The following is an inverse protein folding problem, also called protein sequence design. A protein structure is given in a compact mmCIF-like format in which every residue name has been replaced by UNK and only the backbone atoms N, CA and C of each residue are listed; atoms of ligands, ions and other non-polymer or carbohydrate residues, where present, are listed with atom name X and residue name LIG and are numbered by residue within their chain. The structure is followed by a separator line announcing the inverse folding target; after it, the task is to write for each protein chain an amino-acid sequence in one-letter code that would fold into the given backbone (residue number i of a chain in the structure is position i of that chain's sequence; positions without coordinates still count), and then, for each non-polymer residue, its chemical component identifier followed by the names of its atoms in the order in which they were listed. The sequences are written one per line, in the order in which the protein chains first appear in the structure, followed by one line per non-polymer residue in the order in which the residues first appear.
data_IF_253200667172
#
_entry.id   IF_253200667172
#
_cell.length_a   1.000
_cell.length_b   1.000
_cell.length_c   1.000
_cell.angle_alpha   90.00
_cell.angle_beta   90.00
_cell.angle_gamma   90.00
#
_symmetry.space_group_name_H-M   'P 1'
#
loop_
_entity.id
_entity.type
_entity.pdbx_description
1 polymer ?
#
# COMPACT_ATOMS: atom_id res chain seq x y z
N UNK A 1 44.22 40.37 89.82
CA UNK A 1 43.45 41.53 90.11
C UNK A 1 42.67 41.64 88.81
N UNK A 2 41.36 41.25 88.21
CA UNK A 2 40.24 42.11 87.27
C UNK A 2 40.56 42.74 86.19
N UNK A 3 40.04 42.81 85.02
CA UNK A 3 39.26 42.20 84.44
C UNK A 3 39.42 42.26 82.73
N UNK A 4 38.84 40.83 82.01
CA UNK A 4 38.39 40.38 80.62
C UNK A 4 37.48 40.82 80.45
N UNK A 5 37.48 41.78 79.22
CA UNK A 5 35.69 42.36 78.65
C UNK A 5 35.73 41.27 77.94
N UNK A 6 34.54 40.32 77.98
CA UNK A 6 33.82 39.38 76.66
C UNK A 6 33.03 40.29 75.95
N UNK A 7 33.24 40.68 74.44
CA UNK A 7 32.61 40.96 73.38
C UNK A 7 31.76 40.30 73.15
N UNK A 8 30.41 39.65 73.19
CA UNK A 8 29.73 38.93 72.92
C UNK A 8 28.84 39.62 71.18
N UNK A 9 29.49 38.87 70.17
CA UNK A 9 28.85 39.35 68.89
C UNK A 9 27.68 38.52 68.55
N UNK A 10 26.22 38.73 68.51
CA UNK A 10 24.90 38.09 68.27
C UNK A 10 25.45 37.60 66.50
N UNK A 11 25.64 36.84 66.37
CA UNK A 11 25.31 36.09 64.68
C UNK A 11 23.75 36.33 64.71
N UNK A 12 23.37 37.24 63.85
CA UNK A 12 21.50 37.08 63.66
C UNK A 12 21.59 35.86 62.21
N UNK A 13 21.62 34.45 62.44
CA UNK A 13 21.28 33.84 61.33
C UNK A 13 20.30 33.99 60.65
N UNK A 14 19.73 35.46 59.84
CA UNK A 14 18.58 35.42 58.89
C UNK A 14 18.68 34.03 58.15
N UNK A 15 17.68 33.12 58.53
CA UNK A 15 17.06 32.21 58.14
C UNK A 15 15.81 32.91 56.60
N UNK A 16 16.65 32.91 55.55
CA UNK A 16 15.52 33.05 54.13
C UNK A 16 14.57 31.87 53.70
N UNK A 17 13.89 32.22 54.42
CA UNK A 17 12.92 31.32 53.68
C UNK A 17 12.75 31.56 52.38
N UNK A 18 13.19 30.65 51.58
CA UNK A 18 13.10 30.12 50.28
C UNK A 18 11.30 29.50 50.17
N UNK A 19 10.04 30.64 50.31
CA UNK A 19 9.16 30.42 49.80
C UNK A 19 9.19 30.03 48.27
N UNK A 20 9.07 28.65 48.47
CA UNK A 20 8.63 28.09 47.12
C UNK A 20 7.19 28.49 46.72
N UNK A 21 6.80 29.52 46.02
CA UNK A 21 5.00 29.98 45.33
C UNK A 21 5.36 28.81 44.20
N UNK A 22 5.22 27.57 44.68
CA UNK A 22 4.62 26.71 43.65
C UNK A 22 3.81 27.35 42.69
N UNK A 23 4.30 27.72 41.57
CA UNK A 23 3.54 28.22 40.47
C UNK A 23 2.42 27.35 40.42
N UNK A 24 1.50 27.78 40.60
CA UNK A 24 0.25 27.53 39.84
C UNK A 24 0.06 26.92 38.86
N UNK A 25 -0.04 26.05 37.95
CA UNK A 25 0.31 25.41 36.89
C UNK A 25 -1.08 26.08 36.19
N UNK A 26 -0.18 27.47 35.19
CA UNK A 26 -1.16 27.72 34.42
C UNK A 26 -2.14 27.39 33.52
N UNK A 27 -3.05 27.71 34.32
CA UNK A 27 -4.10 26.43 33.66
C UNK A 27 -4.65 27.75 32.55
N UNK A 28 -4.00 27.16 31.50
CA UNK A 28 -4.66 28.32 30.44
C UNK A 28 -6.07 28.11 30.20
N UNK A 29 -6.78 28.94 30.44
CA UNK A 29 -8.17 28.55 29.59
C UNK A 29 -8.73 27.31 28.83
N UNK A 30 -9.24 26.64 29.36
CA UNK A 30 -9.83 25.46 28.50
C UNK A 30 -10.38 25.83 27.21
N UNK A 31 -10.89 27.26 26.79
CA UNK A 31 -11.49 27.01 25.67
C UNK A 31 -11.17 28.21 24.56
N UNK A 32 -9.39 28.03 24.75
CA UNK A 32 -8.43 28.28 24.19
C UNK A 32 -7.53 26.74 23.25
N UNK A 33 -7.05 27.36 22.09
CA UNK A 33 -6.11 26.14 21.57
C UNK A 33 -5.31 25.42 22.19
N UNK A 34 -4.01 26.70 23.22
CA UNK A 34 -3.13 25.87 23.93
C UNK A 34 -3.34 25.07 24.89
N UNK A 35 -5.06 25.70 25.80
CA UNK A 35 -5.65 24.96 26.71
C UNK A 35 -6.50 23.47 26.59
N UNK A 36 -7.39 23.56 25.17
CA UNK A 36 -7.51 22.40 24.57
C UNK A 36 -6.26 21.26 24.15
N UNK A 37 -5.46 22.03 23.42
CA UNK A 37 -4.76 20.95 23.16
C UNK A 37 -3.63 20.23 23.99
N UNK A 38 -3.54 20.97 25.35
CA UNK A 38 -2.40 20.39 26.52
C UNK A 38 -3.35 19.53 27.03
N UNK A 39 -4.76 19.85 27.06
CA UNK A 39 -5.53 18.75 28.02
C UNK A 39 -5.92 17.66 27.05
N UNK A 40 -5.96 17.59 25.93
CA UNK A 40 -5.99 16.43 25.12
C UNK A 40 -5.17 15.58 25.00
N UNK A 41 -3.22 16.46 25.29
CA UNK A 41 -2.31 15.28 25.09
C UNK A 41 -1.85 15.15 26.75
N UNK A 42 -2.25 15.65 27.49
CA UNK A 42 -2.19 15.01 29.37
C UNK A 42 -2.84 13.85 29.44
N UNK A 43 -4.49 14.13 28.70
CA UNK A 43 -5.43 12.92 28.57
C UNK A 43 -4.48 11.49 28.45
N UNK A 44 -4.00 12.01 26.89
CA UNK A 44 -3.63 10.87 25.82
C UNK A 44 -2.22 10.32 26.62
N UNK A 45 -1.45 11.20 27.13
CA UNK A 45 -0.01 10.35 28.02
C UNK A 45 -0.47 10.16 29.67
N UNK A 46 -1.75 10.37 30.02
CA UNK A 46 -2.04 9.65 31.43
C UNK A 46 -2.44 7.99 31.38
N UNK A 47 -3.09 8.16 29.73
CA UNK A 47 -3.42 6.78 29.19
C UNK A 47 -2.03 5.87 28.72
N UNK A 48 -1.20 6.57 29.24
CA UNK A 48 0.48 5.63 28.61
C UNK A 48 0.81 6.21 27.17
N UNK A 49 0.36 7.04 26.24
CA UNK A 49 0.82 7.21 24.98
C UNK A 49 2.14 8.32 24.68
N UNK A 50 2.63 8.35 24.07
CA UNK A 50 3.86 9.09 23.98
C UNK A 50 3.08 10.18 22.62
N UNK A 51 2.99 11.22 23.26
CA UNK A 51 2.43 12.09 21.85
C UNK A 51 3.00 13.71 21.93
N UNK A 52 3.51 13.90 20.94
CA UNK A 52 3.76 15.06 20.22
C UNK A 52 2.88 16.18 19.27
N UNK A 53 2.82 17.64 19.88
CA UNK A 53 1.93 18.55 18.96
C UNK A 53 2.83 19.57 18.61
N UNK A 54 2.97 20.19 17.28
CA UNK A 54 3.32 21.38 17.10
C UNK A 54 2.10 21.92 16.28
N UNK A 55 1.97 23.51 16.20
CA UNK A 55 0.82 24.35 15.66
C UNK A 55 1.68 25.50 15.33
N UNK A 56 1.08 25.37 14.19
CA UNK A 56 2.06 27.01 13.34
C UNK A 56 0.52 27.73 12.59
N UNK A 57 0.56 28.66 12.42
CA UNK A 57 0.13 30.01 11.97
C UNK A 57 0.46 29.85 10.34
N UNK A 58 -0.21 28.91 9.31
CA UNK A 58 0.64 28.36 7.89
C UNK A 58 0.86 30.22 7.11
N UNK A 59 0.16 31.25 7.59
CA UNK A 59 0.48 32.71 7.09
C UNK A 59 1.92 33.26 7.31
N UNK A 60 1.75 33.15 8.57
CA UNK A 60 3.01 33.93 9.47
C UNK A 60 4.36 32.95 10.14
N UNK A 61 4.07 31.51 9.53
CA UNK A 61 5.33 30.58 10.47
C UNK A 61 5.18 30.62 12.21
N UNK A 62 4.26 31.28 12.74
CA UNK A 62 4.70 31.28 14.28
C UNK A 62 3.74 30.56 14.87
N UNK A 63 4.76 29.95 15.80
CA UNK A 63 4.23 28.76 16.57
C UNK A 63 3.06 28.91 17.16
N UNK A 64 1.87 28.49 17.28
CA UNK A 64 0.81 28.80 18.02
C UNK A 64 0.81 27.80 19.35
N UNK A 65 1.07 26.68 19.40
CA UNK A 65 1.17 25.67 20.08
C UNK A 65 2.66 24.92 19.81
N UNK A 66 3.38 24.39 20.79
CA UNK A 66 4.58 23.27 21.29
C UNK A 66 4.44 22.67 21.95
N UNK A 67 4.65 20.88 22.06
CA UNK A 67 4.82 19.96 22.48
C UNK A 67 5.72 18.90 22.12
N UNK A 68 6.48 18.45 22.98
CA UNK A 68 7.31 17.23 22.34
C UNK A 68 8.09 17.15 21.54
N UNK A 69 7.97 18.68 20.46
CA UNK A 69 8.04 18.83 18.89
C UNK A 69 9.57 18.20 18.42
N UNK A 70 10.57 18.09 18.98
CA UNK A 70 12.15 17.38 18.74
C UNK A 70 11.52 16.15 19.56
N UNK A 71 11.06 15.32 19.64
CA UNK A 71 11.14 14.17 20.19
C UNK A 71 10.67 13.09 18.50
N UNK A 72 10.85 11.99 18.31
CA UNK A 72 10.80 11.18 17.08
C UNK A 72 9.81 10.31 17.17
N UNK A 73 8.82 10.53 16.21
CA UNK A 73 7.70 9.62 16.82
C UNK A 73 7.48 8.47 15.91
N UNK A 74 7.08 7.25 15.22
CA UNK A 74 6.29 6.74 13.96
C UNK A 74 5.26 7.46 13.67
N UNK A 75 5.55 8.42 12.02
CA UNK A 75 4.70 9.03 11.46
C UNK A 75 3.87 7.98 10.73
N UNK A 76 3.47 6.87 10.64
CA UNK A 76 2.77 6.37 9.62
C UNK A 76 2.67 6.78 8.67
N UNK A 77 1.24 6.63 8.03
CA UNK A 77 0.48 7.28 6.97
C UNK A 77 1.33 8.78 6.75
N UNK A 78 1.25 9.75 7.72
CA UNK A 78 2.08 11.23 7.77
C UNK A 78 3.31 11.07 6.76
N UNK A 79 3.50 10.40 6.51
CA UNK A 79 5.50 10.47 5.93
C UNK A 79 5.21 10.48 4.53
N UNK A 80 3.72 10.18 4.22
CA UNK A 80 3.74 10.69 2.66
C UNK A 80 3.46 12.40 2.14
N UNK A 81 3.16 13.08 3.38
CA UNK A 81 3.66 14.55 3.12
C UNK A 81 4.94 14.74 2.79
N UNK A 82 6.13 13.79 3.39
CA UNK A 82 7.33 14.02 3.56
C UNK A 82 7.69 13.31 1.53
N UNK A 83 7.44 12.49 1.37
CA UNK A 83 7.52 11.91 -0.02
C UNK A 83 7.14 12.13 -1.27
N UNK A 84 5.86 12.78 -0.89
CA UNK A 84 5.08 13.45 -1.94
C UNK A 84 5.79 15.05 -2.08
N UNK A 85 5.86 15.62 -0.91
CA UNK A 85 6.79 16.88 -1.09
C UNK A 85 7.65 16.61 -2.23
N UNK A 86 8.65 15.77 -1.69
CA UNK A 86 10.18 15.49 -2.10
C UNK A 86 9.63 14.69 -3.69
N UNK A 87 8.51 13.95 -4.24
CA UNK A 87 8.26 13.83 -5.28
C UNK A 87 8.04 15.32 -6.40
N UNK A 88 7.11 15.56 -6.02
CA UNK A 88 6.64 17.06 -6.40
C UNK A 88 8.05 18.25 -6.68
N UNK A 89 8.63 18.17 -5.99
CA UNK A 89 10.10 19.16 -5.91
C UNK A 89 10.89 18.36 -7.05
N UNK A 90 10.84 17.45 -6.78
CA UNK A 90 11.77 16.59 -8.37
C UNK A 90 11.80 16.34 -9.69
N UNK A 91 9.93 16.16 -9.54
CA UNK A 91 9.64 15.88 -10.74
C UNK A 91 8.96 16.92 -11.17
N UNK A 92 8.60 17.97 -10.37
CA UNK A 92 7.08 18.86 -10.99
C UNK A 92 5.52 17.86 -11.10
N UNK A 93 4.20 18.81 -10.71
CA UNK A 93 3.36 18.45 -10.77
C UNK A 93 2.92 17.99 -11.91
N UNK A 94 4.00 18.58 -13.15
CA UNK A 94 2.88 17.97 -14.80
C UNK A 94 3.70 17.18 -14.99
N UNK A 95 4.64 16.31 -14.16
CA UNK A 95 5.37 15.05 -14.42
C UNK A 95 4.71 14.29 -14.94
N UNK A 96 4.34 13.56 -16.27
CA UNK A 96 3.52 12.51 -16.47
C UNK A 96 4.90 10.74 -16.94
N UNK A 97 4.04 9.89 -16.37
CA UNK A 97 4.94 8.78 -16.72
C UNK A 97 4.62 7.99 -17.51
N UNK A 98 5.91 7.48 -18.46
CA UNK A 98 5.31 7.16 -20.10
C UNK A 98 6.36 6.12 -19.95
N UNK A 99 5.18 4.45 -20.42
CA UNK A 99 5.26 3.35 -20.56
C UNK A 99 5.13 2.81 -22.43
N UNK A 100 6.42 3.07 -22.66
CA UNK A 100 6.75 2.41 -23.99
C UNK A 100 6.55 1.20 -24.26
N UNK A 101 5.32 0.51 -25.37
CA UNK A 101 4.93 -0.93 -26.05
C UNK A 101 5.15 -0.88 -26.87
N UNK A 102 6.17 -1.43 -27.62
CA UNK A 102 6.45 -2.30 -29.33
C UNK A 102 6.64 -3.80 -29.41
N UNK A 103 6.36 -3.69 -30.55
CA UNK A 103 6.75 -5.13 -31.30
C UNK A 103 7.83 -5.39 -31.94
N UNK A 104 8.89 -6.81 -30.96
CA UNK A 104 9.65 -6.74 -31.80
C UNK A 104 10.15 -8.03 -32.38
N UNK A 105 10.32 -7.95 -33.12
CA UNK A 105 10.16 -9.10 -34.47
C UNK A 105 9.80 -8.93 -36.14
N UNK A 106 9.20 -10.10 -36.86
CA UNK A 106 8.59 -9.55 -38.09
C UNK A 106 7.34 -10.00 -38.47
N UNK A 107 6.29 -9.10 -39.04
CA UNK A 107 5.40 -9.50 -39.60
C UNK A 107 5.23 -10.08 -41.32
N UNK A 108 4.56 -10.84 -41.45
CA UNK A 108 4.14 -11.37 -42.80
C UNK A 108 3.01 -12.00 -42.79
N UNK A 109 2.24 -10.60 -43.31
CA UNK A 109 0.93 -10.24 -43.63
C UNK A 109 0.20 -10.31 -42.48
N UNK A 110 -0.52 -10.95 -42.09
CA UNK A 110 -1.20 -11.06 -40.56
C UNK A 110 -0.95 -11.91 -39.55
N UNK A 111 0.42 -12.54 -40.47
CA UNK A 111 1.42 -12.95 -39.30
C UNK A 111 2.02 -12.34 -38.57
N UNK A 112 2.00 -12.61 -37.36
CA UNK A 112 3.49 -11.46 -36.39
C UNK A 112 4.40 -12.70 -35.79
N UNK A 113 5.72 -12.63 -35.91
CA UNK A 113 6.25 -13.76 -35.28
C UNK A 113 7.25 -12.80 -34.41
N UNK A 114 7.51 -12.40 -33.02
CA UNK A 114 7.96 -11.19 -32.30
C UNK A 114 7.14 -11.58 -31.01
N UNK A 115 7.74 -10.78 -29.92
CA UNK A 115 7.23 -10.29 -28.95
C UNK A 115 6.58 -8.89 -28.91
N UNK A 116 5.93 -8.81 -27.64
CA UNK A 116 5.54 -7.48 -27.01
C UNK A 116 6.24 -7.12 -26.47
N UNK A 117 6.95 -6.00 -26.47
CA UNK A 117 7.95 -5.68 -24.96
C UNK A 117 7.55 -4.34 -24.87
N UNK A 118 7.18 -4.04 -23.27
CA UNK A 118 7.28 -3.13 -22.38
C UNK A 118 7.95 -2.42 -21.69
N UNK A 119 8.49 -1.38 -21.73
CA UNK A 119 9.64 -0.94 -20.94
C UNK A 119 9.40 -0.12 -19.28
N UNK A 120 9.61 -0.94 -18.92
CA UNK A 120 9.88 -0.12 -17.37
C UNK A 120 9.70 0.89 -17.23
N UNK A 121 9.17 1.76 -16.31
CA UNK A 121 8.89 2.98 -15.96
C UNK A 121 8.98 3.69 -14.89
N UNK A 122 8.36 2.79 -13.94
CA UNK A 122 7.73 2.83 -12.86
C UNK A 122 6.71 3.71 -12.54
N UNK A 123 6.15 3.36 -13.70
CA UNK A 123 4.73 4.30 -13.50
C UNK A 123 3.45 3.68 -12.74
N UNK A 124 2.94 3.81 -11.73
CA UNK A 124 2.10 3.58 -10.90
C UNK A 124 0.77 3.47 -11.13
N UNK A 125 0.61 3.71 -12.36
CA UNK A 125 -1.02 4.26 -12.92
C UNK A 125 -1.30 2.98 -13.92
N UNK A 126 -0.09 2.30 -15.01
CA UNK A 126 -0.39 1.60 -15.83
C UNK A 126 -1.68 0.77 -15.35
N UNK A 127 -2.71 0.49 -15.97
CA UNK A 127 -3.79 -0.17 -16.17
C UNK A 127 -4.62 -0.34 -14.78
N UNK A 128 -4.09 0.73 -13.98
CA UNK A 128 -5.00 0.66 -12.48
C UNK A 128 -6.71 1.69 -13.06
N UNK A 129 -7.86 1.15 -12.42
CA UNK A 129 -8.97 1.15 -12.26
C UNK A 129 -9.06 2.71 -12.08
N UNK A 130 -8.35 3.33 -11.44
CA UNK A 130 -8.40 4.79 -10.79
C UNK A 130 -8.31 5.96 -11.93
N UNK A 131 -7.57 4.95 -12.97
CA UNK A 131 -7.05 6.20 -13.64
C UNK A 131 -7.45 5.97 -15.49
N UNK A 132 -8.87 6.18 -15.90
CA UNK A 132 -9.47 5.46 -16.91
C UNK A 132 -8.67 5.92 -17.92
N UNK A 133 -7.61 6.86 -18.50
CA UNK A 133 -6.86 6.70 -19.25
C UNK A 133 -5.62 5.60 -19.34
N UNK A 134 -5.37 4.74 -18.35
CA UNK A 134 -4.53 4.17 -18.29
C UNK A 134 -5.01 2.46 -18.22
N UNK A 135 -6.42 2.34 -17.56
CA UNK A 135 -6.71 1.39 -17.47
C UNK A 135 -7.56 0.59 -18.78
N UNK A 136 -7.33 1.21 -20.23
CA UNK A 136 -7.29 0.21 -21.18
C UNK A 136 -6.08 0.05 -21.67
N UNK A 137 -4.87 -0.26 -20.90
CA UNK A 137 -3.44 -0.04 -21.42
C UNK A 137 -3.31 -1.26 -22.65
N UNK A 138 -3.87 -2.80 -22.44
CA UNK A 138 -3.89 -3.80 -22.78
C UNK A 138 -4.23 -3.72 -24.01
N UNK A 139 -5.63 -3.64 -24.06
CA UNK A 139 -6.47 -3.29 -25.46
C UNK A 139 -6.19 -1.85 -26.25
N UNK A 140 -5.00 -1.16 -25.72
CA UNK A 140 -4.45 -0.55 -26.95
C UNK A 140 -3.63 -1.40 -27.73
N UNK A 141 -2.75 -2.51 -27.10
CA UNK A 141 -1.84 -3.13 -27.66
C UNK A 141 -2.55 -3.99 -28.57
N UNK A 142 -3.70 -4.64 -28.66
CA UNK A 142 -4.82 -5.25 -29.11
C UNK A 142 -5.12 -4.44 -30.39
N UNK A 143 -5.82 -3.09 -30.35
CA UNK A 143 -5.77 -1.83 -31.24
C UNK A 143 -4.35 -2.04 -32.08
N UNK A 144 -3.58 -2.03 -31.81
CA UNK A 144 -2.35 -1.78 -32.43
C UNK A 144 -1.87 -2.61 -33.10
N UNK A 145 -2.52 -4.12 -32.84
CA UNK A 145 -2.14 -5.08 -34.02
C UNK A 145 -3.14 -5.10 -34.97
N UNK A 146 -4.40 -4.70 -34.67
CA UNK A 146 -5.80 -4.62 -35.59
C UNK A 146 -5.11 -3.93 -36.23
N UNK A 147 -4.61 -2.56 -36.31
CA UNK A 147 -4.14 -1.59 -37.02
C UNK A 147 -3.20 -1.72 -38.04
N UNK A 148 -2.34 -2.82 -37.99
CA UNK A 148 -1.28 -3.00 -38.49
C UNK A 148 -1.81 -4.05 -39.13
N UNK A 149 -3.24 -5.23 -39.27
CA UNK A 149 -3.35 -6.16 -39.91
C UNK A 149 -2.98 -7.57 -39.28
N UNK A 150 -2.23 -7.75 -38.16
CA UNK A 150 -2.15 -8.47 -37.89
C UNK A 150 -3.50 -9.44 -37.02
N UNK A 151 -3.45 -10.68 -37.71
CA UNK A 151 -4.20 -11.94 -36.90
C UNK A 151 -4.22 -12.66 -36.34
N UNK A 152 -2.65 -13.02 -36.47
CA UNK A 152 -2.15 -13.91 -35.67
C UNK A 152 -0.95 -13.71 -35.20
N UNK A 153 -0.52 -14.29 -34.02
CA UNK A 153 0.54 -13.84 -33.52
C UNK A 153 1.20 -15.51 -32.35
N UNK A 154 2.23 -14.86 -32.78
CA UNK A 154 3.40 -15.91 -32.02
C UNK A 154 4.69 -15.42 -31.21
N UNK A 155 4.45 -15.03 -30.57
CA UNK A 155 5.91 -14.52 -29.30
C UNK A 155 5.36 -14.29 -27.48
N UNK A 156 6.14 -13.84 -27.11
CA UNK A 156 5.80 -13.67 -25.74
C UNK A 156 5.65 -12.07 -25.52
N UNK A 157 4.93 -11.99 -24.24
CA UNK A 157 5.01 -9.89 -23.52
C UNK A 157 5.96 -10.23 -22.53
N UNK A 158 7.02 -9.54 -22.57
CA UNK A 158 8.20 -9.04 -21.95
C UNK A 158 8.45 -8.16 -21.44
N UNK A 159 8.63 -7.62 -20.24
CA UNK A 159 8.97 -6.30 -19.79
C UNK A 159 10.55 -6.23 -19.93
N UNK A 160 10.96 -5.42 -20.29
CA UNK A 160 12.45 -4.57 -20.04
C UNK A 160 12.71 -3.70 -19.47
N UNK A 161 14.13 -2.91 -19.20
CA UNK A 161 14.31 -2.41 -18.24
C UNK A 161 14.53 -2.75 -16.70
N UNK A 162 13.72 -4.24 -16.41
CA UNK A 162 13.95 -4.43 -14.64
C UNK A 162 15.25 -4.53 -13.96
N UNK A 163 16.53 -4.57 -14.51
CA UNK A 163 18.07 -4.59 -14.33
C UNK A 163 18.10 -4.01 -13.16
N UNK A 164 18.47 -4.39 -12.50
CA UNK A 164 19.72 -3.81 -11.06
C UNK A 164 18.27 -3.17 -9.83
N UNK A 165 17.18 -3.57 -9.90
CA UNK A 165 16.14 -3.47 -8.73
C UNK A 165 15.30 -4.45 -8.25
N UNK A 166 15.91 -5.17 -7.24
CA UNK A 166 15.03 -6.13 -6.28
C UNK A 166 13.66 -5.77 -5.93
N UNK A 167 12.46 -5.97 -6.91
CA UNK A 167 11.22 -6.07 -6.24
C UNK A 167 10.80 -6.72 -5.22
N UNK A 168 10.60 -6.18 -4.17
CA UNK A 168 10.63 -7.13 -2.40
C UNK A 168 9.62 -6.05 -1.68
N UNK A 169 9.92 -6.41 -0.31
CA UNK A 169 9.02 -5.69 0.52
C UNK A 169 10.05 -4.63 1.10
N UNK A 170 9.22 -3.86 1.69
CA UNK A 170 10.31 -2.71 2.03
C UNK A 170 11.08 -3.21 3.61
N UNK A 171 12.15 -2.79 4.14
CA UNK A 171 12.62 -2.59 5.19
C UNK A 171 11.65 -2.33 6.99
N UNK A 172 11.47 -3.63 7.57
CA UNK A 172 10.34 -3.50 8.57
C UNK A 172 9.46 -3.87 8.19
N UNK A 173 8.46 -3.91 6.81
CA UNK A 173 7.49 -4.29 7.02
C UNK A 173 7.30 -5.70 7.27
N UNK A 174 5.80 -5.80 7.76
CA UNK A 174 5.35 -7.02 8.63
C UNK A 174 5.20 -8.47 7.21
N UNK A 175 5.75 -9.99 7.47
CA UNK A 175 5.84 -10.56 6.54
C UNK A 175 3.72 -11.20 6.67
N UNK A 176 3.17 -10.95 7.36
CA UNK A 176 1.91 -11.16 7.56
C UNK A 176 0.65 -10.00 6.63
N UNK A 177 1.72 -9.12 6.56
CA UNK A 177 0.96 -8.01 6.02
C UNK A 177 0.79 -7.92 4.12
N UNK A 178 2.21 -9.30 3.98
CA UNK A 178 2.26 -9.03 2.42
C UNK A 178 1.62 -9.80 1.39
N UNK A 179 0.33 -10.13 1.42
CA UNK A 179 -0.81 -10.45 1.04
C UNK A 179 -1.79 -9.38 0.68
N UNK A 180 -1.50 -8.38 1.40
CA UNK A 180 -2.66 -7.16 1.64
C UNK A 180 -2.26 -5.98 0.42
N UNK A 181 -2.87 -5.84 -0.66
CA UNK A 181 -2.59 -4.28 -1.75
C UNK A 181 -1.22 -3.49 -0.90
N UNK A 182 -1.91 -2.84 0.13
CA UNK A 182 -0.90 -1.73 1.05
C UNK A 182 0.62 -2.41 1.19
N UNK A 183 1.02 -3.56 0.99
CA UNK A 183 1.94 -4.18 1.35
C UNK A 183 2.38 -4.75 -0.17
N UNK A 184 2.04 -3.96 -1.24
CA UNK A 184 2.52 -4.36 -2.62
C UNK A 184 3.84 -3.93 -2.72
N UNK A 185 4.55 -4.69 -3.50
CA UNK A 185 5.96 -4.60 -3.41
C UNK A 185 6.24 -3.49 -4.64
N UNK A 186 7.19 -2.69 -4.61
CA UNK A 186 7.35 -1.21 -5.38
C UNK A 186 8.47 -2.18 -6.07
N UNK A 187 7.92 -2.04 -7.11
CA UNK A 187 8.96 -3.02 -8.71
C UNK A 187 9.04 -1.73 -9.56
N UNK A 188 10.13 -1.91 -10.40
CA UNK A 188 10.93 -0.82 -11.90
C UNK A 188 8.67 -1.28 -12.63
N UNK A 189 8.30 -2.39 -12.53
CA UNK A 189 7.51 -2.27 -13.37
C UNK A 189 5.87 -2.32 -12.75
N UNK A 190 5.18 -1.54 -12.72
CA UNK A 190 3.85 -1.87 -11.99
C UNK A 190 2.64 -2.19 -12.84
N UNK A 191 1.96 -2.74 -12.35
CA UNK A 191 0.56 -2.98 -13.62
C UNK A 191 -0.98 -2.96 -12.75
N UNK A 192 -1.26 -2.28 -12.70
CA UNK A 192 -2.66 -2.24 -12.00
C UNK A 192 -2.41 -2.10 -10.33
N UNK A 193 -1.60 -0.88 -10.01
CA UNK A 193 -1.33 -1.00 -8.59
C UNK A 193 -0.37 -2.24 -8.39
N UNK A 194 -0.21 -3.36 -8.69
CA UNK A 194 0.24 -4.41 -8.56
C UNK A 194 -0.85 -5.51 -7.33
N UNK A 195 -1.75 -5.11 -7.91
CA UNK A 195 -3.02 -5.69 -7.17
C UNK A 195 -4.37 -6.20 -7.75
N UNK A 196 -4.37 -7.32 -7.31
CA UNK A 196 -5.71 -8.48 -8.21
C UNK A 196 -6.95 -8.36 -6.89
N UNK A 197 -8.20 -8.49 -7.15
CA UNK A 197 -9.15 -8.40 -5.81
C UNK A 197 -9.71 -9.67 -5.99
N UNK A 198 -9.77 -10.68 -4.69
CA UNK A 198 -10.25 -11.55 -4.56
C UNK A 198 -11.78 -11.36 -4.05
N UNK A 199 -12.94 -11.36 -4.38
CA UNK A 199 -14.23 -11.85 -3.64
C UNK A 199 -14.77 -13.41 -3.59
N UNK A 200 -15.13 -13.66 -2.39
CA UNK A 200 -16.23 -14.87 -1.95
C UNK A 200 -17.74 -14.50 -2.11
N UNK A 201 -18.10 -15.30 -2.19
CA UNK A 201 -19.61 -15.55 -2.42
C UNK A 201 -20.04 -17.06 -1.97
N UNK A 202 -21.20 -17.03 -1.15
CA UNK A 202 -21.98 -18.11 -0.76
C UNK A 202 -22.86 -18.03 -1.97
N UNK A 203 -23.50 -19.60 -1.89
CA UNK A 203 -25.00 -19.82 -2.90
C UNK A 203 -25.64 -19.53 -2.23
N UNK A 204 -27.23 -18.75 -2.50
CA UNK A 204 -28.22 -18.80 -2.02
C UNK A 204 -28.79 -20.15 -1.15
N UNK A 205 -29.08 -20.36 -0.08
CA UNK A 205 -28.83 -21.44 0.96
C UNK A 205 -27.95 -22.33 1.50
N UNK A 206 -26.62 -21.54 1.03
CA UNK A 206 -25.32 -22.54 1.62
C UNK A 206 -25.60 -22.20 3.29
N UNK A 207 -24.53 -23.20 3.95
CA UNK A 207 -24.30 -22.80 5.26
C UNK A 207 -23.00 -22.38 5.28
N UNK A 208 -22.65 -21.94 6.29
CA UNK A 208 -21.50 -21.39 7.11
C UNK A 208 -20.18 -22.49 6.54
N UNK A 209 -20.60 -23.77 6.87
CA UNK A 209 -19.42 -24.53 6.40
C UNK A 209 -19.22 -24.61 4.82
N UNK A 210 -19.51 -24.71 4.33
CA UNK A 210 -19.94 -24.61 2.13
C UNK A 210 -18.65 -24.17 1.77
N UNK A 211 -18.22 -24.60 0.61
CA UNK A 211 -17.13 -23.73 0.47
C UNK A 211 -17.21 -22.64 -0.68
N UNK A 212 -16.98 -21.17 -0.66
CA UNK A 212 -17.07 -20.19 -1.09
C UNK A 212 -17.13 -20.47 -2.74
N UNK A 213 -17.58 -19.90 -3.27
CA UNK A 213 -17.20 -19.69 -4.70
C UNK A 213 -16.09 -18.34 -4.82
N UNK A 214 -15.34 -18.91 -5.65
CA UNK A 214 -13.64 -17.71 -5.69
C UNK A 214 -14.02 -17.02 -6.70
N UNK A 215 -14.35 -15.78 -6.95
CA UNK A 215 -13.95 -14.79 -8.35
C UNK A 215 -12.98 -13.07 -8.33
N UNK A 216 -12.14 -13.41 -8.86
CA UNK A 216 -10.65 -12.59 -9.34
C UNK A 216 -11.53 -11.47 -10.45
N UNK A 217 -10.76 -10.30 -9.78
CA UNK A 217 -10.93 -8.90 -10.48
C UNK A 217 -9.38 -8.42 -10.96
N UNK A 218 -9.06 -8.17 -12.08
CA UNK A 218 -9.72 -8.73 -13.03
C UNK A 218 -9.32 -10.33 -13.47
N UNK A 219 -10.31 -10.84 -14.30
CA UNK A 219 -10.18 -11.98 -14.29
C UNK A 219 -9.39 -13.42 -15.22
N UNK A 220 -8.68 -12.15 -15.87
CA UNK A 220 -7.19 -12.90 -16.53
C UNK A 220 -6.52 -13.54 -15.25
N UNK A 221 -6.36 -12.32 -13.88
CA UNK A 221 -5.71 -12.60 -12.57
C UNK A 221 -5.24 -14.30 -12.57
N UNK A 222 -3.89 -14.70 -12.45
CA UNK A 222 -3.38 -15.95 -12.43
C UNK A 222 -2.92 -16.28 -10.92
N UNK A 223 -3.53 -15.68 -10.16
CA UNK A 223 -2.84 -16.15 -9.00
C UNK A 223 -4.10 -16.79 -8.36
N UNK A 224 -3.21 -17.71 -7.99
CA UNK A 224 -3.78 -18.97 -7.07
C UNK A 224 -4.52 -18.54 -5.84
N UNK A 225 -5.67 -18.74 -5.37
CA UNK A 225 -6.30 -19.06 -3.71
C UNK A 225 -6.74 -20.30 -3.57
N UNK A 226 -6.16 -20.66 -1.97
CA UNK A 226 -7.15 -22.04 -1.03
C UNK A 226 -7.60 -21.11 -0.05
N UNK A 227 -8.95 -21.03 -0.08
CA UNK A 227 -9.55 -20.68 1.15
C UNK A 227 -10.14 -21.88 1.75
N UNK A 228 -9.79 -21.52 3.46
CA UNK A 228 -9.97 -22.41 4.52
C UNK A 228 -11.26 -21.42 4.87
N UNK A 229 -12.68 -22.39 5.56
CA UNK A 229 -13.67 -22.26 6.30
C UNK A 229 -13.21 -22.65 7.86
N UNK A 230 -13.62 -21.27 8.36
CA UNK A 230 -13.93 -21.48 10.09
C UNK A 230 -14.92 -20.85 10.42
N UNK A 231 -15.94 -21.65 11.12
CA UNK A 231 -17.18 -21.70 11.61
C UNK A 231 -17.29 -21.51 12.62
N UNK A 232 -15.79 -21.23 13.41
CA UNK A 232 -15.45 -21.28 15.13
C UNK A 232 -15.44 -20.34 15.52
N UNK A 233 -15.78 -18.75 14.90
CA UNK A 233 -14.75 -17.53 15.12
C UNK A 233 -15.91 -16.65 16.05
N UNK A 234 -15.05 -15.71 16.68
CA UNK A 234 -15.97 -14.58 17.46
C UNK A 234 -16.19 -13.71 16.69
N UNK A 235 -15.75 -13.51 15.94
CA UNK A 235 -16.36 -12.53 14.96
C UNK A 235 -16.20 -12.82 13.21
N UNK A 236 -17.20 -12.23 12.23
CA UNK A 236 -16.82 -12.40 10.82
C UNK A 236 -15.50 -11.78 10.38
N UNK A 237 -14.82 -12.40 10.13
CA UNK A 237 -13.26 -12.13 9.37
C UNK A 237 -12.65 -12.93 7.75
N UNK A 238 -12.13 -12.01 6.85
CA UNK A 238 -11.57 -12.54 6.12
C UNK A 238 -10.20 -12.21 6.22
N UNK A 239 -9.25 -13.26 6.21
CA UNK A 239 -7.84 -12.93 6.72
C UNK A 239 -6.94 -13.60 5.64
N UNK A 240 -5.77 -13.57 4.69
CA UNK A 240 -4.87 -13.72 3.82
C UNK A 240 -3.68 -14.12 3.99
N UNK A 241 -2.91 -14.77 4.14
CA UNK A 241 -1.30 -15.00 4.27
C UNK A 241 -1.14 -15.50 3.04
N UNK A 242 0.31 -14.77 2.39
CA UNK A 242 1.13 -15.43 1.23
C UNK A 242 1.67 -16.87 1.63
N UNK A 243 1.52 -17.63 0.69
CA UNK A 243 2.20 -18.64 0.44
C UNK A 243 1.87 -19.51 -0.51
N UNK A 244 3.15 -20.36 -0.59
CA UNK A 244 3.42 -21.79 -2.16
C UNK A 244 3.05 -21.16 -3.88
N UNK A 245 3.38 -20.01 -3.75
CA UNK A 245 2.94 -19.56 -5.09
C UNK A 245 1.64 -18.95 -5.34
N UNK A 246 0.72 -18.85 -4.08
CA UNK A 246 -0.75 -18.03 -4.43
C UNK A 246 -0.66 -17.30 -2.74
N UNK A 247 -2.22 -17.02 -2.54
CA UNK A 247 -2.54 -16.77 -1.45
C UNK A 247 -3.24 -18.27 -0.54
N UNK A 248 -3.39 -18.16 0.57
CA UNK A 248 -4.14 -18.85 1.64
C UNK A 248 -5.00 -17.97 2.68
N UNK A 249 -6.19 -17.92 2.41
CA UNK A 249 -7.27 -17.12 2.75
C UNK A 249 -8.10 -18.15 4.22
N UNK A 250 -8.26 -17.47 5.29
CA UNK A 250 -9.49 -18.05 6.36
C UNK A 250 -10.50 -17.44 6.25
N UNK A 251 -11.74 -17.57 5.49
CA UNK A 251 -12.91 -17.17 5.79
C UNK A 251 -13.87 -17.66 6.87
N UNK A 252 -13.77 -16.17 7.84
CA UNK A 252 -14.27 -16.79 9.48
C UNK A 252 -15.51 -16.24 9.61
N UNK A 253 -16.40 -17.66 10.31
CA UNK A 253 -17.88 -17.03 10.38
C UNK A 253 -17.95 -17.47 12.19
N UNK A 254 -18.93 -16.48 12.49
CA UNK A 254 -18.85 -16.58 14.12
C UNK A 254 -20.19 -17.45 14.72
N UNK A 255 -19.59 -18.27 15.63
CA UNK A 255 -20.43 -19.36 16.34
C UNK A 255 -21.81 -19.05 16.67
N UNK A 256 -22.91 -19.55 16.12
CA UNK A 256 -24.29 -18.87 16.42
C UNK A 256 -24.74 -18.00 16.00
N UNK A 257 -24.26 -16.94 15.27
CA UNK A 257 -24.04 -15.58 14.54
C UNK A 257 -24.48 -15.45 13.23
N UNK A 258 -24.74 -14.30 12.52
CA UNK A 258 -24.93 -13.95 11.29
C UNK A 258 -24.18 -14.39 10.64
N UNK A 259 -23.94 -15.82 9.30
CA UNK A 259 -23.66 -16.16 8.44
C UNK A 259 -22.83 -15.05 7.32
N UNK A 260 -21.69 -14.37 7.28
CA UNK A 260 -21.11 -13.57 6.07
C UNK A 260 -21.65 -14.03 4.52
N UNK A 261 -22.53 -13.71 3.66
CA UNK A 261 -22.47 -14.48 2.41
C UNK A 261 -21.71 -14.03 1.68
N UNK A 262 -20.90 -12.79 1.58
CA UNK A 262 -20.09 -12.19 1.03
C UNK A 262 -18.67 -11.66 1.66
N UNK A 263 -17.52 -11.51 0.93
CA UNK A 263 -16.37 -11.18 1.66
C UNK A 263 -15.37 -10.64 -0.09
N UNK A 264 -14.53 -9.59 0.57
CA UNK A 264 -13.69 -9.10 -0.57
C UNK A 264 -12.50 -8.78 0.25
N UNK A 265 -11.19 -9.06 -0.36
CA UNK A 265 -9.77 -8.44 -0.18
C UNK A 265 -9.11 -8.10 -1.43
N UNK A 266 -8.15 -7.12 -1.42
CA UNK A 266 -7.44 -6.71 -2.18
C UNK A 266 -6.27 -6.84 -2.25
N UNK A 267 -5.52 -8.21 -3.02
CA UNK A 267 -4.53 -8.90 -2.58
C UNK A 267 -3.12 -8.37 -3.32
N UNK A 268 -1.95 -8.25 -3.06
CA UNK A 268 -0.98 -7.68 -3.31
C UNK A 268 -0.25 -8.81 -5.02
N UNK A 269 0.56 -8.95 -5.63
CA UNK A 269 0.67 -9.62 -7.10
C UNK A 269 2.29 -9.26 -6.76
N UNK A 270 3.18 -10.66 -6.60
CA UNK A 270 4.45 -10.48 -6.58
C UNK A 270 5.38 -10.36 -8.05
N UNK A 271 4.58 -10.63 -9.11
CA UNK A 271 4.84 -10.93 -10.36
C UNK A 271 4.05 -9.94 -11.64
N UNK A 272 3.94 -8.63 -11.33
CA UNK A 272 3.05 -8.04 -12.17
C UNK A 272 3.07 -8.16 -13.84
N UNK A 273 4.86 -8.44 -14.26
CA UNK A 273 4.82 -8.54 -15.76
C UNK A 273 4.15 -9.74 -15.65
N UNK A 274 3.67 -10.96 -15.54
CA UNK A 274 2.85 -12.51 -15.50
C UNK A 274 1.50 -11.76 -15.49
N UNK A 275 0.69 -10.52 -14.81
CA UNK A 275 -0.04 -10.05 -15.06
C UNK A 275 -0.87 -9.08 -15.77
N UNK A 276 0.20 -8.32 -16.54
CA UNK A 276 0.16 -7.57 -17.58
C UNK A 276 0.37 -8.38 -19.06
N UNK A 277 0.99 -9.68 -18.75
CA UNK A 277 1.47 -10.47 -20.03
C UNK A 277 -0.02 -11.55 -20.07
N UNK A 278 -0.79 -11.74 -18.72
CA UNK A 278 -1.77 -12.10 -18.95
C UNK A 278 -3.39 -11.38 -19.68
N UNK A 279 -3.37 -9.65 -19.06
CA UNK A 279 -3.77 -8.86 -19.93
C UNK A 279 -3.96 -9.26 -21.19
N UNK A 280 -2.70 -8.75 -21.51
CA UNK A 280 -2.45 -8.40 -22.87
C UNK A 280 -2.84 -9.64 -23.74
N UNK A 281 -2.77 -10.86 -23.53
CA UNK A 281 -3.59 -12.61 -24.05
C UNK A 281 -5.03 -12.43 -24.17
N UNK A 282 -5.84 -11.94 -23.08
CA UNK A 282 -7.06 -11.83 -23.08
C UNK A 282 -7.72 -10.49 -23.97
N UNK A 283 -6.54 -9.32 -23.97
CA UNK A 283 -7.08 -8.54 -24.98
C UNK A 283 -6.93 -8.48 -26.40
N UNK A 284 -5.76 -9.37 -26.59
CA UNK A 284 -5.79 -9.85 -28.30
C UNK A 284 -6.69 -10.73 -28.52
N UNK A 285 -6.87 -11.67 -27.54
CA UNK A 285 -8.43 -12.85 -27.80
C UNK A 285 -9.68 -12.22 -28.33
N UNK A 286 -9.82 -11.24 -27.22
CA UNK A 286 -11.26 -10.65 -27.30
C UNK A 286 -11.01 -9.96 -28.60
N UNK A 287 -10.47 -9.31 -28.78
CA UNK A 287 -10.02 -8.36 -29.97
C UNK A 287 -10.04 -9.20 -31.51
N UNK A 288 -9.98 -10.78 -31.33
CA UNK A 288 -9.73 -11.65 -32.52
C UNK A 288 -8.05 -11.87 -32.94
N UNK A 289 -7.06 -11.62 -32.14
CA UNK A 289 -6.06 -12.30 -32.58
C UNK A 289 -5.89 -13.34 -32.01
N UNK A 290 -5.68 -14.33 -32.74
CA UNK A 290 -5.34 -15.73 -32.26
C UNK A 290 -3.83 -15.96 -32.47
N UNK A 291 -3.26 -15.90 -30.86
CA UNK A 291 -2.52 -17.03 -30.49
C UNK A 291 -2.11 -18.24 -30.89
N UNK A 292 -0.75 -18.19 -31.54
CA UNK A 292 -0.18 -19.44 -31.92
C UNK A 292 0.47 -19.77 -30.58
N UNK A 293 0.83 -21.40 -30.70
CA UNK A 293 1.75 -22.29 -29.99
C UNK A 293 2.76 -22.10 -30.07
N UNK A 294 3.80 -21.14 -29.12
CA UNK A 294 5.20 -21.58 -29.08
C UNK A 294 6.27 -22.57 -29.65
N UNK A 295 5.43 -23.80 -29.37
CA UNK A 295 6.54 -24.97 -29.85
C UNK A 295 5.25 -25.44 -30.95
N UNK A 296 6.68 -25.95 -32.11
CA UNK A 296 5.89 -26.41 -32.79
C UNK A 296 5.62 -28.03 -32.15
N UNK A 297 4.57 -28.50 -31.85
CA UNK A 297 4.66 -30.18 -31.99
C UNK A 297 4.95 -30.71 -33.21
N UNK A 298 5.77 -31.37 -32.62
CA UNK A 298 6.02 -32.67 -34.14
C UNK A 298 4.94 -33.42 -34.85
N UNK A 299 4.32 -33.80 -35.39
CA UNK A 299 3.13 -34.61 -35.79
C UNK A 299 4.05 -35.85 -35.13
N UNK A 300 2.61 -36.74 -34.35
CA UNK A 300 2.63 -37.77 -33.64
C UNK A 300 2.74 -38.76 -34.97
N UNK A 301 3.95 -39.55 -35.23
CA UNK A 301 3.86 -40.55 -36.08
C UNK A 301 2.62 -41.66 -36.26
N UNK A 302 1.58 -42.01 -37.18
CA UNK A 302 0.57 -42.93 -37.45
C UNK A 302 1.04 -44.54 -36.52
#
# INVERSE_FOLDING_TARGET
MRRALLSASVVALFLSACTHTAATPDGAPRDTLPGVTRALLETLEADGALAGAYVVDARTGEPLFTHRENVRLLPASTMKVVSTSAALSALGADFRFTTPVFLEGSQAGGLFLGDVVAQASGDPSLGSWRFPETALACDRVAEAFQARGIHQWRGNVRISGTDGMDGGMGPGWAWDDAAYAYSAAPTPFVFRENVVDLALARAPGATCADAPSVQWTPTFATLSAVVNVDVNAERANLACVRGGGGVRCTWRSPTGGPCPQAAAVKLSVDAPEALFAACVDDALTRHGITRLPLSLEAPTPP
#
